data_IF_687528805065
#
_entry.id   IF_687528805065
#
_cell.length_a   1.000
_cell.length_b   1.000
_cell.length_c   1.000
_cell.angle_alpha   90.00
_cell.angle_beta   90.00
_cell.angle_gamma   90.00
#
_symmetry.space_group_name_H-M   'P 1'
#
loop_
_entity.id
_entity.type
_entity.pdbx_description
1 polymer ?
#
# COMPACT_ATOMS: atom_id res chain seq x y z
N UNK A 1 37.40 -18.76 -39.93
CA UNK A 1 36.96 -17.57 -38.89
C UNK A 1 35.50 -17.15 -39.20
N UNK A 2 34.96 -17.36 -38.85
CA UNK A 2 33.37 -16.93 -39.16
C UNK A 2 33.35 -15.64 -37.87
N UNK A 3 33.17 -14.50 -38.18
CA UNK A 3 32.29 -13.39 -36.95
C UNK A 3 31.03 -13.61 -36.67
N UNK A 4 31.56 -13.81 -35.41
CA UNK A 4 29.41 -13.74 -34.98
C UNK A 4 28.82 -12.78 -35.15
N UNK A 5 27.44 -12.76 -35.36
CA UNK A 5 27.13 -10.98 -35.34
C UNK A 5 26.81 -10.46 -33.79
N UNK A 6 27.79 -9.61 -33.25
CA UNK A 6 27.19 -8.89 -32.18
C UNK A 6 25.91 -8.87 -32.20
N UNK A 7 24.68 -9.03 -31.73
CA UNK A 7 23.35 -8.96 -31.35
C UNK A 7 23.44 -7.85 -30.61
N UNK A 8 23.43 -6.59 -31.12
CA UNK A 8 23.07 -5.27 -30.10
C UNK A 8 21.69 -5.08 -29.62
N UNK A 9 21.36 -5.52 -28.78
CA UNK A 9 20.66 -5.55 -27.63
C UNK A 9 20.08 -4.32 -27.69
N UNK A 10 19.09 -3.93 -28.79
CA UNK A 10 18.70 -2.18 -27.95
C UNK A 10 17.77 -2.59 -27.16
N UNK A 11 18.31 -1.18 -26.13
CA UNK A 11 17.35 -1.64 -24.92
C UNK A 11 15.72 -0.99 -25.42
N UNK A 12 14.83 -1.20 -24.01
CA UNK A 12 13.42 -1.17 -24.66
C UNK A 12 13.25 0.71 -24.55
N UNK A 13 12.81 1.36 -25.40
CA UNK A 13 12.61 2.66 -25.11
C UNK A 13 12.02 2.98 -24.52
N UNK A 14 11.79 3.12 -23.05
CA UNK A 14 10.58 3.55 -22.34
C UNK A 14 9.62 4.92 -22.83
N UNK A 15 9.18 4.30 -22.93
CA UNK A 15 7.80 5.05 -23.77
C UNK A 15 7.06 6.15 -22.26
N UNK A 16 7.46 7.74 -23.49
CA UNK A 16 6.95 8.34 -22.03
C UNK A 16 5.55 8.17 -21.53
N UNK A 17 4.35 7.57 -22.43
CA UNK A 17 2.82 7.26 -22.07
C UNK A 17 3.15 6.17 -21.24
N UNK A 18 4.07 4.99 -21.27
CA UNK A 18 4.31 3.96 -20.15
C UNK A 18 4.74 4.39 -18.48
N UNK A 19 5.40 5.21 -18.66
CA UNK A 19 6.11 5.81 -16.95
C UNK A 19 4.75 6.56 -16.93
N UNK A 20 4.11 7.52 -17.23
CA UNK A 20 2.85 8.31 -16.71
C UNK A 20 1.86 7.31 -15.88
N UNK A 21 1.29 6.77 -17.01
CA UNK A 21 0.55 5.25 -16.29
C UNK A 21 0.84 4.99 -15.20
N UNK A 22 2.30 4.32 -15.18
CA UNK A 22 2.70 3.61 -13.81
C UNK A 22 2.68 4.83 -12.47
N UNK A 23 3.54 5.84 -12.80
CA UNK A 23 3.67 6.82 -11.57
C UNK A 23 1.92 7.22 -10.89
N UNK A 24 0.91 7.83 -12.06
CA UNK A 24 -0.59 7.63 -12.08
C UNK A 24 -0.94 6.48 -11.16
N UNK A 25 -0.96 5.28 -11.42
CA UNK A 25 -1.25 4.20 -11.00
C UNK A 25 -1.01 4.03 -9.62
N UNK A 26 0.38 4.19 -9.64
CA UNK A 26 0.93 4.16 -8.14
C UNK A 26 0.62 5.33 -6.97
N UNK A 27 0.63 6.60 -8.05
CA UNK A 27 -0.09 7.62 -6.84
C UNK A 27 -1.29 7.39 -6.35
N UNK A 28 -2.36 6.77 -7.36
CA UNK A 28 -3.40 6.55 -7.51
C UNK A 28 -3.85 5.44 -6.03
N UNK A 29 -2.83 4.57 -6.15
CA UNK A 29 -2.90 3.54 -5.15
C UNK A 29 -2.57 3.71 -3.55
N UNK A 30 -1.36 4.88 -3.58
CA UNK A 30 -0.76 5.47 -2.75
C UNK A 30 -2.18 6.18 -1.73
N UNK A 31 -2.68 7.29 -2.41
CA UNK A 31 -3.83 7.82 -1.91
C UNK A 31 -5.07 7.02 -1.29
N UNK A 32 -5.35 5.33 -2.18
CA UNK A 32 -6.34 5.10 -1.69
C UNK A 32 -5.79 4.46 -0.59
N UNK A 33 -4.51 4.17 -0.23
CA UNK A 33 -3.30 3.49 1.12
C UNK A 33 -4.02 4.39 2.44
N UNK A 34 -3.75 5.50 2.11
CA UNK A 34 -3.68 7.01 3.04
C UNK A 34 -4.95 6.87 3.49
N UNK A 35 -6.20 6.86 2.87
CA UNK A 35 -7.64 6.56 3.14
C UNK A 35 -7.94 5.58 4.00
N UNK A 36 -7.68 4.89 3.73
CA UNK A 36 -7.84 3.49 4.30
C UNK A 36 -7.09 3.20 6.07
N UNK A 37 -6.05 3.89 5.49
CA UNK A 37 -5.75 3.98 6.91
C UNK A 37 -5.90 4.46 7.97
N UNK A 38 -6.34 5.91 7.19
CA UNK A 38 -6.79 6.62 8.19
C UNK A 38 -8.80 6.83 8.63
N UNK A 39 -9.15 6.04 7.49
CA UNK A 39 -10.53 5.35 7.98
C UNK A 39 -10.63 4.38 9.35
N UNK A 40 -9.49 3.56 9.22
CA UNK A 40 -9.14 2.27 10.25
C UNK A 40 -8.91 3.42 11.52
N UNK A 41 -8.20 4.26 11.72
CA UNK A 41 -7.81 4.69 12.66
C UNK A 41 -9.32 5.24 13.24
N UNK A 42 -10.00 6.10 12.54
CA UNK A 42 -11.39 5.96 12.62
C UNK A 42 -11.86 5.41 13.72
N UNK A 43 -11.97 4.30 12.83
CA UNK A 43 -13.24 3.47 12.90
C UNK A 43 -12.00 2.68 14.69
N UNK A 44 -10.81 2.85 14.66
CA UNK A 44 -10.48 2.29 15.91
C UNK A 44 -10.47 3.44 17.47
N UNK A 45 -10.58 4.61 16.69
CA UNK A 45 -11.29 6.17 17.96
C UNK A 45 -11.94 5.55 18.46
N UNK A 46 -13.38 4.92 18.03
CA UNK A 46 -14.79 4.79 18.09
C UNK A 46 -14.80 3.33 19.46
N UNK A 47 -14.08 2.71 19.16
CA UNK A 47 -12.98 1.23 20.18
C UNK A 47 -13.35 0.25 19.40
N UNK A 48 -13.05 0.30 18.05
CA UNK A 48 -12.78 -0.51 17.08
C UNK A 48 -13.75 -1.53 16.22
N UNK A 49 -15.21 -0.99 16.52
CA UNK A 49 -16.20 -1.78 16.14
C UNK A 49 -17.27 -0.33 15.79
N UNK A 50 -17.53 -0.03 14.61
CA UNK A 50 -19.05 0.20 14.53
C UNK A 50 -19.48 -0.24 13.11
N UNK A 51 -21.10 0.34 13.13
CA UNK A 51 -21.60 -0.53 11.99
C UNK A 51 -22.86 0.46 11.71
N UNK A 52 -23.15 0.05 10.53
CA UNK A 52 -24.08 1.79 9.54
C UNK A 52 -24.85 0.82 8.40
N UNK A 53 -25.99 0.85 8.56
CA UNK A 53 -26.99 0.47 7.93
C UNK A 53 -27.77 -1.21 7.98
N UNK A 54 -27.46 -1.73 8.74
CA UNK A 54 -28.39 -2.72 9.18
C UNK A 54 -29.49 -2.84 9.91
N UNK A 55 -30.26 -4.12 9.85
CA UNK A 55 -31.80 -3.95 10.70
C UNK A 55 -31.74 -4.23 11.74
N UNK A 56 -30.68 -3.85 12.88
CA UNK A 56 -30.32 -4.17 14.12
C UNK A 56 -30.19 -2.86 14.58
N UNK A 57 -30.36 -2.48 16.05
CA UNK A 57 -29.85 -1.24 16.37
C UNK A 57 -28.81 -1.49 16.54
N UNK A 58 -28.32 -0.14 15.85
CA UNK A 58 -26.69 0.22 15.84
C UNK A 58 -26.47 0.53 17.69
N UNK A 59 -25.42 0.03 18.25
CA UNK A 59 -24.99 0.28 19.37
C UNK A 59 -23.79 1.58 19.39
N UNK A 60 -23.07 1.58 18.16
CA UNK A 60 -22.20 2.15 17.85
C UNK A 60 -22.17 2.83 16.23
N UNK A 61 -22.15 4.47 16.35
CA UNK A 61 -22.05 4.83 14.54
C UNK A 61 -20.95 4.90 14.33
N UNK A 62 -20.99 4.44 12.41
CA UNK A 62 -19.07 4.58 12.18
C UNK A 62 -18.92 6.14 12.00
N UNK A 63 -17.77 7.11 11.86
CA UNK A 63 -17.62 8.18 11.55
C UNK A 63 -18.03 8.46 10.20
N UNK A 64 -18.60 9.47 9.62
CA UNK A 64 -18.59 9.73 8.41
C UNK A 64 -17.67 9.46 7.77
N UNK A 65 -18.39 8.29 6.30
CA UNK A 65 -17.81 8.33 5.33
C UNK A 65 -16.29 6.90 5.73
N UNK A 66 -16.15 6.73 6.41
CA UNK A 66 -15.90 5.32 7.06
C UNK A 66 -15.88 3.75 6.31
N UNK A 67 -17.50 4.04 6.25
CA UNK A 67 -18.48 2.56 5.90
C UNK A 67 -17.67 2.60 4.52
N UNK A 68 -18.07 3.70 3.93
CA UNK A 68 -18.00 3.60 2.31
C UNK A 68 -17.09 3.97 1.77
N UNK A 69 -15.48 4.09 2.98
CA UNK A 69 -13.94 4.05 2.24
C UNK A 69 -13.61 2.57 2.90
N UNK A 70 -14.24 2.12 4.11
CA UNK A 70 -13.25 0.67 3.99
C UNK A 70 -14.34 -0.23 3.00
N UNK A 71 -15.46 -0.07 2.82
CA UNK A 71 -16.11 -1.62 1.89
C UNK A 71 -15.76 -0.91 0.33
N UNK A 72 -15.64 -0.11 -0.10
CA UNK A 72 -15.38 0.39 -1.69
C UNK A 72 -13.78 0.73 -1.81
N UNK A 73 -13.29 1.03 -0.77
CA UNK A 73 -11.36 1.01 -0.53
C UNK A 73 -10.99 0.24 -1.09
N UNK A 74 -11.15 -0.91 -0.03
CA UNK A 74 -10.30 -2.14 -0.11
C UNK A 74 -10.20 -3.00 -1.45
N UNK A 75 -11.36 -3.32 -1.68
CA UNK A 75 -11.45 -3.62 -3.29
C UNK A 75 -11.10 -3.19 -4.49
N UNK A 76 -11.44 -1.80 -4.15
CA UNK A 76 -10.80 -0.86 -5.50
C UNK A 76 -9.26 -1.28 -5.33
N UNK A 77 -8.50 -0.86 -4.47
CA UNK A 77 -7.10 -1.05 -3.71
C UNK A 77 -6.52 -2.58 -4.54
N UNK A 78 -7.40 -3.24 -4.14
CA UNK A 78 -7.05 -4.80 -4.75
C UNK A 78 -7.64 -4.93 -6.24
N UNK A 79 -8.36 -4.73 -6.54
CA UNK A 79 -8.52 -4.08 -8.04
C UNK A 79 -7.82 -3.88 -9.22
N UNK A 80 -7.58 -2.52 -8.56
CA UNK A 80 -6.23 -1.53 -9.13
C UNK A 80 -4.69 -2.11 -8.84
N UNK A 81 -4.52 -3.12 -8.33
CA UNK A 81 -2.89 -3.71 -7.42
C UNK A 81 -3.10 -4.91 -8.25
N UNK A 82 -3.90 -5.63 -8.91
CA UNK A 82 -4.42 -6.64 -9.67
C UNK A 82 -3.89 -6.66 -11.05
N UNK A 83 -5.24 -5.37 -11.29
CA UNK A 83 -4.63 -5.30 -13.20
C UNK A 83 -3.81 -4.41 -13.21
N UNK A 84 -2.85 -3.73 -12.49
CA UNK A 84 -1.74 -3.44 -12.54
C UNK A 84 -0.29 -4.38 -12.68
N UNK A 85 -0.77 -5.16 -11.93
CA UNK A 85 -0.06 -6.91 -12.08
C UNK A 85 -0.13 -7.21 -13.70
N UNK A 86 -1.19 -7.72 -13.80
CA UNK A 86 -1.74 -8.07 -14.82
C UNK A 86 -0.87 -7.21 -16.20
N UNK A 87 -1.06 -5.70 -16.37
CA UNK A 87 -0.28 -5.04 -17.87
C UNK A 87 0.87 -5.01 -17.96
N UNK A 88 1.69 -5.86 -17.04
CA UNK A 88 3.18 -6.05 -17.16
C UNK A 88 3.88 -4.09 -17.96
N UNK A 89 3.28 -3.24 -16.88
CA UNK A 89 3.84 -2.20 -17.20
C UNK A 89 5.61 -2.01 -16.92
N UNK A 90 5.79 -2.26 -18.11
CA UNK A 90 7.40 -2.43 -17.28
C UNK A 90 8.10 -3.56 -16.59
N UNK A 91 9.53 -3.63 -17.18
CA UNK A 91 10.07 -5.02 -16.63
C UNK A 91 10.87 -4.13 -15.05
N UNK A 92 10.15 -3.40 -14.33
CA UNK A 92 10.25 -2.89 -13.08
C UNK A 92 9.70 -3.14 -11.90
N UNK A 93 9.57 -4.48 -11.09
CA UNK A 93 9.27 -5.44 -10.21
C UNK A 93 9.23 -4.97 -8.90
N UNK A 94 9.76 -3.99 -8.80
CA UNK A 94 10.33 -3.93 -6.99
C UNK A 94 9.10 -2.37 -6.44
N UNK A 95 8.45 -1.79 -7.18
CA UNK A 95 7.87 -0.38 -6.37
C UNK A 95 6.22 -0.98 -5.41
N UNK A 96 5.65 -1.76 -6.45
CA UNK A 96 4.31 -2.42 -5.75
C UNK A 96 4.47 -3.66 -4.83
N UNK A 97 5.55 -3.66 -4.54
CA UNK A 97 6.03 -5.02 -3.81
C UNK A 97 6.32 -3.82 -2.12
N UNK A 98 6.62 -2.95 -2.47
CA UNK A 98 6.66 -1.90 -1.50
C UNK A 98 5.09 -1.76 -1.23
N UNK A 99 4.27 -1.19 -1.65
CA UNK A 99 2.32 -0.61 -1.35
C UNK A 99 2.01 -1.58 -0.35
N UNK A 100 2.27 -3.11 -0.68
CA UNK A 100 1.96 -4.23 0.25
C UNK A 100 2.16 -4.09 1.83
N UNK A 101 3.79 -4.10 2.02
CA UNK A 101 4.23 -4.03 3.70
C UNK A 101 3.64 -2.33 3.99
N UNK A 102 3.80 -1.33 3.06
CA UNK A 102 3.34 -0.15 4.10
C UNK A 102 1.83 -0.24 4.22
N UNK A 103 1.15 -0.75 3.35
CA UNK A 103 -0.38 -0.86 3.67
C UNK A 103 -0.28 -1.83 5.20
N UNK A 104 0.14 -2.68 4.86
CA UNK A 104 -0.40 -3.88 5.97
C UNK A 104 0.61 -3.74 7.67
N UNK A 105 1.71 -3.27 7.33
CA UNK A 105 2.29 -2.53 8.65
C UNK A 105 1.96 -1.08 8.83
N UNK A 106 1.14 -0.32 7.95
CA UNK A 106 0.37 0.87 8.67
C UNK A 106 -0.90 0.53 9.02
N UNK A 107 -1.41 -0.05 8.83
CA UNK A 107 -2.66 -0.85 9.63
C UNK A 107 -2.16 -1.42 10.70
N UNK A 108 -0.95 -2.11 10.88
CA UNK A 108 -1.30 -3.29 12.06
C UNK A 108 -0.51 -2.09 13.15
N UNK A 109 0.40 -0.89 13.09
CA UNK A 109 0.72 0.20 13.84
C UNK A 109 -0.54 1.15 14.37
N UNK A 110 -1.94 1.54 13.31
CA UNK A 110 -3.03 1.68 13.50
C UNK A 110 -3.74 0.95 14.86
N UNK A 111 -3.75 -0.52 14.43
CA UNK A 111 -4.07 -1.73 15.53
C UNK A 111 -3.26 -1.28 17.16
N UNK A 112 -1.87 -1.26 16.88
CA UNK A 112 -0.89 -1.33 17.86
C UNK A 112 -1.79 0.07 19.48
N UNK A 113 -1.75 1.05 18.43
CA UNK A 113 -2.04 2.15 18.63
C UNK A 113 -3.69 2.02 19.34
N UNK A 114 -4.66 1.54 18.42
CA UNK A 114 -6.08 1.31 19.17
C UNK A 114 -5.96 0.56 20.38
N UNK A 115 -5.16 -0.39 20.33
CA UNK A 115 -4.87 -1.38 21.53
C UNK A 115 -4.57 -0.90 23.37
N UNK A 116 -3.94 0.48 22.67
CA UNK A 116 -3.21 0.75 24.07
C UNK A 116 -4.46 2.28 24.44
N UNK A 117 -5.22 2.85 23.57
CA UNK A 117 -6.56 3.63 23.95
C UNK A 117 -7.52 3.09 23.71
N UNK A 118 -7.79 1.59 23.85
CA UNK A 118 -9.32 0.63 24.66
C UNK A 118 -10.04 1.44 25.95
N UNK A 119 -11.11 1.09 25.60
CA UNK A 119 -12.18 2.01 26.84
C UNK A 119 -12.06 0.29 27.57
N UNK A 120 -11.44 0.43 28.81
CA UNK A 120 -11.37 -0.77 29.97
C UNK A 120 -9.80 -0.88 29.78
N UNK A 121 -9.52 -0.66 29.44
CA UNK A 121 -7.79 -1.84 29.54
C UNK A 121 -6.95 -2.02 27.72
N UNK A 122 -6.41 -2.88 28.10
CA UNK A 122 -5.62 -3.61 26.57
C UNK A 122 -6.66 -4.26 25.81
N UNK A 123 -6.49 -3.78 24.86
CA UNK A 123 -7.60 -4.11 23.92
C UNK A 123 -7.13 -5.50 23.03
N UNK A 124 -7.57 -6.39 23.52
CA UNK A 124 -6.74 -8.47 22.94
C UNK A 124 -6.90 -8.27 21.53
N UNK A 125 -8.42 -7.84 21.02
CA UNK A 125 -8.77 -7.85 19.73
C UNK A 125 -7.64 -7.41 18.35
N UNK A 126 -8.09 -5.43 18.94
CA UNK A 126 -6.50 -4.85 18.16
C UNK A 126 -5.32 -5.51 18.14
N UNK A 127 -4.78 -6.00 19.83
CA UNK A 127 -3.54 -6.56 19.44
C UNK A 127 -3.21 -7.97 18.27
N UNK A 128 -4.14 -8.71 18.70
CA UNK A 128 -4.18 -9.84 17.86
C UNK A 128 -4.71 -9.93 16.13
N UNK A 129 -5.31 -8.69 15.98
CA UNK A 129 -5.50 -8.18 14.59
C UNK A 129 -4.19 -7.35 13.64
N UNK A 130 -3.40 -6.82 14.74
CA UNK A 130 -2.59 -5.99 14.57
C UNK A 130 -1.23 -7.19 14.00
N UNK A 131 -1.05 -8.07 15.05
CA UNK A 131 -0.21 -9.37 14.85
C UNK A 131 -0.41 -9.83 13.72
N UNK A 132 -1.67 -10.52 13.16
CA UNK A 132 -1.95 -10.80 11.56
C UNK A 132 -1.43 -9.65 10.62
N UNK A 133 -1.94 -8.58 11.01
CA UNK A 133 -1.25 -7.81 10.18
C UNK A 133 -0.07 -7.27 9.62
N UNK A 134 0.39 -7.18 10.72
CA UNK A 134 2.09 -7.14 10.83
C UNK A 134 2.60 -8.71 9.91
N UNK A 135 2.24 -10.05 10.50
CA UNK A 135 2.87 -10.89 9.73
C UNK A 135 2.83 -11.00 7.91
N UNK A 136 1.30 -10.71 7.84
CA UNK A 136 1.01 -10.55 6.08
C UNK A 136 1.27 -9.70 5.86
N UNK A 137 2.28 -8.46 6.43
CA UNK A 137 3.05 -7.09 5.48
C UNK A 137 4.25 -7.25 5.76
N UNK A 138 4.76 -8.41 6.35
CA UNK A 138 5.90 -8.93 6.55
C UNK A 138 6.79 -10.21 5.21
N UNK A 139 5.35 -10.78 4.79
CA UNK A 139 5.61 -11.33 3.76
C UNK A 139 6.26 -11.31 2.51
N UNK A 140 6.13 -10.40 2.07
CA UNK A 140 6.77 -9.94 0.77
C UNK A 140 8.48 -9.38 1.54
N UNK A 141 8.45 -8.56 2.17
CA UNK A 141 9.62 -8.32 2.65
C UNK A 141 10.69 -9.37 3.11
N UNK A 142 10.08 -10.50 3.38
CA UNK A 142 10.71 -11.69 3.67
C UNK A 142 11.02 -12.63 2.26
N UNK A 143 10.26 -12.46 1.14
CA UNK A 143 10.54 -13.20 0.03
C UNK A 143 11.49 -12.49 -0.93
N UNK A 144 10.96 -10.82 -0.80
CA UNK A 144 11.99 -10.31 -2.13
C UNK A 144 13.43 -9.97 -0.90
N UNK A 145 13.59 -10.53 0.57
CA UNK A 145 14.58 -10.34 0.75
C UNK A 145 16.12 -11.93 0.30
N UNK A 146 14.89 -12.77 0.57
CA UNK A 146 15.07 -13.95 -0.08
C UNK A 146 15.79 -13.90 -1.40
N UNK A 147 15.06 -13.30 -2.50
CA UNK A 147 15.85 -13.07 -3.63
C UNK A 147 17.23 -12.29 -3.64
N UNK A 148 17.46 -11.32 -2.66
CA UNK A 148 18.52 -10.56 -2.87
C UNK A 148 19.81 -11.10 -2.69
N UNK A 149 19.33 -12.39 -2.14
CA UNK A 149 20.87 -13.01 -1.26
C UNK A 149 21.59 -13.90 -2.88
N UNK A 150 20.97 -14.12 -3.96
CA UNK A 150 21.50 -14.46 -5.00
C UNK A 150 22.55 -13.39 -5.72
N UNK A 151 21.93 -12.29 -5.52
CA UNK A 151 23.13 -11.30 -6.56
C UNK A 151 24.15 -10.31 -5.92
N UNK A 152 25.11 -11.26 -5.83
CA UNK A 152 25.66 -10.29 -5.46
C UNK A 152 26.59 -9.38 -7.00
N UNK A 153 26.05 -8.68 -6.96
CA UNK A 153 26.47 -6.93 -7.48
C UNK A 153 26.52 -6.18 -6.61
N UNK A 154 27.67 -5.47 -7.08
CA UNK A 154 28.11 -4.32 -5.96
C UNK A 154 27.27 -3.14 -6.06
N UNK A 155 26.84 -2.43 -4.67
CA UNK A 155 25.90 -1.25 -4.37
C UNK A 155 26.48 0.21 -5.60
N UNK A 156 25.78 0.26 -6.70
CA UNK A 156 25.86 1.14 -7.45
C UNK A 156 25.14 2.11 -6.28
N UNK A 157 25.89 3.42 -6.12
CA UNK A 157 25.42 4.24 -5.26
C UNK A 157 24.56 5.41 -6.52
N UNK A 158 24.20 5.02 -7.33
CA UNK A 158 23.56 6.01 -8.13
C UNK A 158 21.92 5.96 -7.82
N UNK A 159 21.17 6.74 -7.07
CA UNK A 159 19.89 6.82 -6.56
C UNK A 159 19.30 7.18 -7.38
N UNK A 160 19.00 5.88 -8.74
CA UNK A 160 18.68 6.29 -10.15
C UNK A 160 17.11 7.24 -9.76
N UNK A 161 17.02 8.12 -10.53
CA UNK A 161 16.39 9.28 -10.47
C UNK A 161 14.75 9.01 -11.25
N UNK A 162 14.54 7.32 -11.51
CA UNK A 162 13.61 7.07 -11.56
C UNK A 162 13.10 5.97 -10.20
N UNK A 163 14.02 5.45 -9.07
CA UNK A 163 13.29 5.62 -8.01
C UNK A 163 12.69 6.92 -7.32
N UNK A 164 13.51 7.80 -7.30
CA UNK A 164 13.27 9.07 -6.70
C UNK A 164 12.02 9.61 -6.76
N UNK A 165 10.86 9.52 -8.16
CA UNK A 165 10.43 10.01 -8.69
C UNK A 165 9.33 9.36 -7.95
N UNK A 166 9.34 7.71 -7.68
CA UNK A 166 8.24 6.62 -7.61
C UNK A 166 8.07 6.95 -5.98
N UNK A 167 9.18 6.94 -4.69
CA UNK A 167 9.28 7.27 -4.04
C UNK A 167 8.32 8.35 -3.82
N UNK A 168 8.59 9.75 -4.11
CA UNK A 168 7.92 10.80 -3.95
C UNK A 168 6.86 10.88 -4.24
N UNK A 169 6.05 10.23 -5.84
CA UNK A 169 4.56 9.87 -5.95
C UNK A 169 3.91 9.09 -5.02
N UNK A 170 4.65 8.11 -4.15
CA UNK A 170 3.98 6.96 -3.00
C UNK A 170 3.92 7.97 -1.90
N UNK A 171 4.99 8.82 -1.44
CA UNK A 171 4.56 9.80 -0.55
C UNK A 171 3.57 10.93 -0.46
N UNK A 172 4.03 11.34 -1.96
CA UNK A 172 2.94 12.44 -1.94
C UNK A 172 1.29 11.77 -2.15
N UNK A 173 0.94 10.24 -2.38
CA UNK A 173 0.15 10.02 -2.93
C UNK A 173 -0.71 9.77 -1.34
N UNK A 174 0.17 9.19 -0.49
CA UNK A 174 0.15 8.97 1.11
C UNK A 174 -0.33 10.12 1.86
N UNK A 175 0.32 11.52 1.54
CA UNK A 175 -0.09 12.66 2.49
C UNK A 175 -0.78 13.28 2.07
N UNK A 176 -1.47 13.35 0.62
CA UNK A 176 -2.30 13.54 0.02
C UNK A 176 -4.06 12.83 0.05
N UNK A 177 -4.03 11.23 0.41
CA UNK A 177 -5.09 10.07 0.62
C UNK A 177 -5.07 10.58 2.35
N UNK A 178 -4.31 11.06 3.66
CA UNK A 178 -4.77 11.49 4.63
C UNK A 178 -4.84 12.86 4.77
N UNK A 179 -4.90 14.12 3.69
CA UNK A 179 -5.42 14.94 3.79
C UNK A 179 -6.75 14.73 2.97
N UNK A 180 -7.01 14.11 1.99
CA UNK A 180 -8.23 14.01 1.62
C UNK A 180 -9.36 13.73 2.82
N UNK A 181 -9.03 12.51 3.04
CA UNK A 181 -9.81 12.24 4.67
C UNK A 181 -10.24 12.89 5.66
N UNK A 182 -9.31 14.30 6.01
CA UNK A 182 -9.97 15.50 6.79
C UNK A 182 -11.05 16.40 6.10
N UNK A 183 -11.30 15.53 4.64
CA UNK A 183 -12.38 16.67 3.96
C UNK A 183 -13.58 15.67 4.09
N UNK A 184 -13.89 14.40 4.66
CA UNK A 184 -14.63 13.63 4.40
C UNK A 184 -14.97 12.96 5.70
N UNK A 185 -14.32 12.91 6.65
CA UNK A 185 -14.18 12.16 8.26
C UNK A 185 -14.15 13.15 8.82
#
# INVERSE_FOLDING_TARGET
>A
MGTEPEVRVIPPRVTGPAVFFTLATLFALSVLCGMVIMAALAVINVGGYCAEGGPYVIAQHCPKGSAVVLSVGFPLMFLVGFLYMMAKPLSWPSTIGWLWPVLFVGMAIAFFIGASNAPGGIGWAAIVTGIIMLVIGLVPVLVFRGRAGDNSSPPRSRLDLPHLSQAVALVAGVAIGAWAWTLIG
#
